data_IF_148012139446
#
_entry.id   IF_148012139446
#
_cell.length_a   1.000
_cell.length_b   1.000
_cell.length_c   1.000
_cell.angle_alpha   90.00
_cell.angle_beta   90.00
_cell.angle_gamma   90.00
#
_symmetry.space_group_name_H-M   'P 1'
#
loop_
_entity.id
_entity.type
_entity.pdbx_description
1 polymer ?
#
# COMPACT_ATOMS: atom_id res chain seq x y z
N UNK A 1 -47.70 2.12 14.45
CA UNK A 1 -47.43 3.34 14.41
C UNK A 1 -45.94 3.29 13.32
N UNK A 2 -46.04 3.21 12.62
CA UNK A 2 -44.55 3.14 11.95
C UNK A 2 -43.95 3.64 11.77
N UNK A 3 -42.43 4.21 12.66
CA UNK A 3 -41.44 4.57 12.05
C UNK A 3 -41.15 5.06 10.81
N UNK A 4 -41.46 6.56 10.34
CA UNK A 4 -40.65 6.72 9.08
C UNK A 4 -39.60 7.14 9.29
N UNK A 5 -38.16 6.26 8.63
CA UNK A 5 -37.35 6.09 8.58
C UNK A 5 -36.54 7.59 7.51
N UNK A 6 -36.36 8.78 8.65
CA UNK A 6 -36.19 9.72 7.82
C UNK A 6 -34.73 8.93 7.19
N UNK A 7 -34.80 8.95 5.62
CA UNK A 7 -33.35 8.74 4.80
C UNK A 7 -32.05 9.44 5.46
N UNK A 8 -31.50 8.58 6.36
CA UNK A 8 -30.46 9.46 6.62
C UNK A 8 -29.19 9.43 5.70
N UNK A 9 -29.06 10.90 5.96
CA UNK A 9 -27.87 11.53 5.17
C UNK A 9 -26.25 11.24 5.46
N UNK A 10 -25.67 10.49 5.23
CA UNK A 10 -24.24 9.92 5.13
C UNK A 10 -23.87 10.37 3.87
N UNK A 11 -22.48 10.99 4.57
CA UNK A 11 -21.46 11.78 4.00
C UNK A 11 -20.35 10.93 3.71
N UNK A 12 -19.21 10.69 2.59
CA UNK A 12 -18.35 10.32 2.74
C UNK A 12 -17.29 11.30 2.22
N UNK A 13 -16.25 11.24 3.02
CA UNK A 13 -15.16 12.42 2.70
C UNK A 13 -13.99 11.63 1.99
N UNK A 14 -13.79 12.17 1.04
CA UNK A 14 -12.78 11.12 0.16
C UNK A 14 -13.16 10.35 -1.05
N UNK A 15 -12.85 11.04 -2.13
CA UNK A 15 -13.06 9.66 -3.71
C UNK A 15 -11.96 8.88 -4.03
N UNK A 16 -11.65 8.63 -3.31
CA UNK A 16 -10.25 7.36 -3.86
C UNK A 16 -11.19 5.50 -3.17
N UNK A 17 -10.61 4.78 -3.83
CA UNK A 17 -10.79 3.82 -3.62
C UNK A 17 -11.67 3.33 -2.43
N UNK A 18 -11.71 3.28 -0.94
CA UNK A 18 -12.22 3.76 0.16
C UNK A 18 -13.38 4.12 0.11
N UNK A 19 -13.16 5.12 0.13
CA UNK A 19 -14.60 6.14 -0.63
C UNK A 19 -15.48 5.80 -1.89
N UNK A 20 -15.41 5.26 -2.29
CA UNK A 20 -15.93 4.87 -3.50
C UNK A 20 -16.32 3.41 -3.15
N UNK A 21 -15.89 2.37 -2.50
CA UNK A 21 -16.24 1.33 -2.53
C UNK A 21 -17.26 1.44 -1.26
N UNK A 22 -17.05 2.13 -0.14
CA UNK A 22 -18.23 2.75 0.71
C UNK A 22 -19.26 2.51 0.11
N UNK A 23 -19.46 3.98 -0.73
CA UNK A 23 -21.14 4.83 -1.55
C UNK A 23 -20.69 3.39 -2.16
N UNK A 24 -20.67 2.38 -3.06
CA UNK A 24 -20.75 1.75 -3.64
C UNK A 24 -21.64 0.52 -2.76
N UNK A 25 -21.14 0.15 -1.85
CA UNK A 25 -21.90 -1.30 -1.00
C UNK A 25 -23.00 -0.22 -0.26
N UNK A 26 -23.43 0.78 -0.09
CA UNK A 26 -24.47 1.74 0.46
C UNK A 26 -25.50 1.32 -0.40
N UNK A 27 -25.08 2.11 -1.35
CA UNK A 27 -26.32 1.44 -2.81
C UNK A 27 -26.70 0.59 -3.16
N UNK A 28 -25.92 -0.87 -2.82
CA UNK A 28 -26.55 -2.19 -2.81
C UNK A 28 -27.82 -2.10 -1.97
N UNK A 29 -27.21 -1.77 -1.11
CA UNK A 29 -28.13 -1.78 0.24
C UNK A 29 -29.75 -0.71 0.01
N UNK A 30 -29.27 -0.28 -1.13
CA UNK A 30 -30.78 1.00 -1.20
C UNK A 30 -30.30 2.36 -0.18
N UNK A 31 -29.21 2.54 0.49
CA UNK A 31 -28.89 3.62 1.33
C UNK A 31 -28.10 4.68 0.60
N UNK A 32 -29.14 6.04 0.89
CA UNK A 32 -28.53 7.41 0.16
C UNK A 32 -26.89 7.66 0.68
N UNK A 33 -26.50 8.36 0.29
CA UNK A 33 -24.76 9.03 0.57
C UNK A 33 -24.41 10.21 -0.60
N UNK A 34 -23.35 10.57 0.24
CA UNK A 34 -22.77 11.37 -1.07
C UNK A 34 -21.11 11.75 -0.91
N UNK A 35 -20.58 11.69 -1.83
CA UNK A 35 -19.17 11.70 -1.86
C UNK A 35 -18.91 12.66 -1.85
N UNK A 36 -17.80 13.65 -0.59
CA UNK A 36 -17.25 14.74 -1.37
C UNK A 36 -15.68 14.55 -1.59
N UNK A 37 -15.01 15.58 -2.78
CA UNK A 37 -14.32 15.04 -3.17
C UNK A 37 -13.39 16.47 -3.27
N UNK A 38 -12.15 16.73 -2.74
CA UNK A 38 -10.99 18.01 -2.92
C UNK A 38 -10.88 18.45 -4.22
N UNK A 39 -10.98 17.26 -5.43
CA UNK A 39 -10.17 17.10 -6.33
C UNK A 39 -11.42 17.34 -7.91
N UNK A 40 -10.86 17.52 -8.87
CA UNK A 40 -12.06 17.45 -9.86
C UNK A 40 -12.31 15.71 -10.27
N UNK A 41 -11.49 14.89 -10.44
CA UNK A 41 -11.37 13.55 -10.24
C UNK A 41 -11.65 12.48 -8.83
N UNK A 42 -12.34 11.55 -9.24
CA UNK A 42 -11.96 10.44 -8.38
C UNK A 42 -11.31 9.80 -8.48
N UNK A 43 -10.97 8.84 -7.33
CA UNK A 43 -9.74 7.51 -7.54
C UNK A 43 -7.95 7.73 -6.70
N UNK A 44 -8.27 9.31 -5.97
CA UNK A 44 -7.20 9.27 -5.29
C UNK A 44 -5.63 8.80 -5.87
N UNK A 45 -5.13 7.93 -5.32
CA UNK A 45 -3.63 7.64 -5.31
C UNK A 45 -3.50 6.39 -6.82
N UNK A 46 -5.16 5.95 -7.00
CA UNK A 46 -5.30 4.37 -8.10
C UNK A 46 -5.47 5.27 -9.20
N UNK A 47 -5.50 6.05 -9.40
CA UNK A 47 -5.64 7.10 -11.05
C UNK A 47 -4.83 7.21 -12.15
N UNK A 48 -5.35 7.02 -13.20
CA UNK A 48 -3.99 7.16 -14.30
C UNK A 48 -4.06 8.42 -14.49
N UNK A 49 -3.08 8.88 -15.44
CA UNK A 49 -3.02 9.64 -16.45
C UNK A 49 -2.25 9.77 -17.88
N UNK A 50 -2.90 10.38 -18.79
CA UNK A 50 -2.36 10.32 -20.13
C UNK A 50 -1.92 11.23 -20.46
N UNK A 51 -0.69 11.17 -21.67
CA UNK A 51 0.72 12.08 -21.61
C UNK A 51 1.05 11.77 -22.58
N UNK A 52 0.45 12.36 -23.61
CA UNK A 52 0.53 11.94 -25.44
C UNK A 52 -0.12 10.79 -25.59
N UNK A 53 0.80 9.57 -26.27
CA UNK A 53 0.37 8.27 -26.14
C UNK A 53 0.64 7.45 -25.07
N UNK A 54 0.72 7.64 -23.89
CA UNK A 54 1.36 7.23 -23.01
C UNK A 54 0.54 6.80 -21.64
N UNK A 55 0.10 6.00 -21.16
CA UNK A 55 -0.67 5.84 -19.35
C UNK A 55 0.48 6.09 -18.81
N UNK A 56 -0.08 6.91 -17.48
CA UNK A 56 1.01 6.38 -16.37
C UNK A 56 -0.19 6.33 -15.45
N UNK A 57 0.28 5.42 -14.34
CA UNK A 57 -0.47 5.54 -12.79
C UNK A 57 0.11 6.75 -11.80
N UNK A 58 -0.79 7.32 -11.26
CA UNK A 58 0.16 8.37 -9.64
C UNK A 58 0.83 7.73 -9.04
N UNK A 59 0.66 6.25 -8.51
CA UNK A 59 1.04 5.26 -7.93
C UNK A 59 1.47 4.16 -8.45
N UNK A 60 2.97 3.35 -8.24
CA UNK A 60 2.94 1.39 -8.60
C UNK A 60 2.01 1.39 -7.21
N UNK A 61 1.20 0.71 -7.76
CA UNK A 61 0.05 -0.65 -7.39
C UNK A 61 0.23 -1.83 -7.48
N UNK A 62 0.14 -2.42 -6.66
CA UNK A 62 -0.20 -4.17 -6.48
C UNK A 62 -1.24 -4.93 -7.09
N UNK A 63 -1.96 -5.62 -7.18
CA UNK A 63 -3.26 -6.42 -7.55
C UNK A 63 -3.16 -7.22 -6.29
N UNK A 64 -3.51 -7.42 -5.12
CA UNK A 64 -3.37 -8.91 -4.34
C UNK A 64 -5.07 -8.96 -4.39
N UNK A 65 -5.33 -10.04 -4.68
CA UNK A 65 -6.74 -10.72 -4.38
C UNK A 65 -7.09 -12.03 -3.73
N UNK A 66 -7.10 -12.16 -2.55
CA UNK A 66 -6.75 -13.93 -1.96
C UNK A 66 -8.26 -14.72 -1.81
N UNK A 67 -9.49 -12.84 -1.86
CA UNK A 67 -10.96 -13.92 -1.40
C UNK A 67 -11.57 -13.40 -2.66
N UNK A 68 -12.63 -14.19 -2.91
CA UNK A 68 -13.53 -14.25 -4.04
C UNK A 68 -13.83 -12.58 -4.29
N UNK A 69 -14.27 -11.84 -3.54
CA UNK A 69 -14.88 -10.65 -3.52
C UNK A 69 -14.07 -9.64 -4.49
N UNK A 70 -12.58 -9.57 -3.91
CA UNK A 70 -11.85 -8.73 -4.81
C UNK A 70 -11.38 -9.56 -5.89
N UNK A 71 -11.30 -10.56 -6.29
CA UNK A 71 -11.05 -11.76 -7.28
C UNK A 71 -12.69 -10.61 -8.67
N UNK A 72 -13.81 -11.39 -8.01
CA UNK A 72 -15.24 -10.65 -9.05
C UNK A 72 -14.56 -9.26 -9.13
N UNK A 73 -14.40 -8.27 -8.06
CA UNK A 73 -14.49 -7.17 -8.37
C UNK A 73 -13.54 -6.46 -9.19
N UNK A 74 -12.25 -6.95 -9.80
CA UNK A 74 -11.15 -6.73 -10.52
C UNK A 74 -11.48 -7.37 -11.82
N UNK A 75 -12.36 -8.78 -12.00
CA UNK A 75 -12.89 -9.01 -13.42
C UNK A 75 -13.82 -8.01 -13.85
N UNK A 76 -14.41 -7.91 -12.80
CA UNK A 76 -16.25 -6.81 -13.44
C UNK A 76 -15.71 -5.58 -13.89
N UNK A 77 -14.48 -4.93 -12.81
CA UNK A 77 -13.93 -3.64 -13.17
C UNK A 77 -13.46 -3.44 -15.03
N UNK A 78 -12.29 -4.14 -14.94
CA UNK A 78 -11.95 -4.03 -16.19
C UNK A 78 -11.38 -5.33 -16.67
N UNK A 79 -11.17 -5.33 -18.68
CA UNK A 79 -10.37 -6.48 -18.90
C UNK A 79 -8.80 -6.10 -18.57
N UNK A 80 -8.36 -7.52 -17.63
CA UNK A 80 -6.83 -7.42 -17.18
C UNK A 80 -5.97 -8.51 -17.97
N UNK A 81 -4.43 -8.42 -17.40
CA UNK A 81 -3.90 -9.44 -17.87
C UNK A 81 -3.30 -9.94 -16.28
N UNK A 82 -3.20 -11.26 -16.19
CA UNK A 82 -2.64 -12.02 -14.69
C UNK A 82 -1.04 -11.86 -15.22
N UNK A 83 -0.39 -11.62 -14.00
CA UNK A 83 1.04 -11.21 -14.37
C UNK A 83 2.21 -12.42 -13.14
N UNK A 84 2.83 -12.82 -13.58
CA UNK A 84 2.96 -13.82 -12.52
C UNK A 84 4.39 -12.62 -12.16
N UNK A 85 4.82 -12.21 -10.91
CA UNK A 85 6.06 -11.16 -10.95
C UNK A 85 7.11 -11.94 -10.17
N UNK A 86 8.60 -11.92 -10.49
CA UNK A 86 9.44 -12.51 -10.68
C UNK A 86 10.30 -10.96 -9.87
N UNK A 87 10.30 -10.44 -9.02
CA UNK A 87 11.08 -9.51 -8.36
C UNK A 87 12.79 -9.63 -7.92
N UNK A 88 13.34 -8.85 -8.60
CA UNK A 88 14.74 -8.75 -8.45
C UNK A 88 15.24 -7.84 -7.62
N UNK A 89 16.45 -7.86 -7.21
CA UNK A 89 17.19 -7.37 -6.09
C UNK A 89 18.35 -7.08 -6.83
N UNK A 90 18.66 -5.37 -7.43
CA UNK A 90 20.22 -5.26 -7.70
C UNK A 90 20.94 -5.04 -6.65
N UNK A 91 22.40 -5.48 -6.41
CA UNK A 91 23.61 -5.26 -5.61
C UNK A 91 24.66 -5.91 -6.25
N UNK A 92 25.17 -4.42 -5.77
CA UNK A 92 26.60 -4.65 -6.33
C UNK A 92 26.52 -4.75 -7.55
N UNK A 93 25.95 -4.40 -8.48
CA UNK A 93 25.57 -4.55 -10.17
C UNK A 93 25.41 -6.05 -10.74
N UNK A 94 25.11 -6.79 -9.53
CA UNK A 94 24.49 -7.90 -9.76
C UNK A 94 22.73 -8.47 -9.48
N UNK A 95 22.13 -9.30 -10.56
CA UNK A 95 20.85 -9.71 -10.13
C UNK A 95 20.55 -10.27 -8.76
N UNK A 96 19.80 -10.57 -8.37
CA UNK A 96 19.45 -11.23 -7.31
C UNK A 96 17.99 -11.68 -7.21
N UNK A 97 17.70 -12.80 -7.33
CA UNK A 97 16.28 -13.31 -7.22
C UNK A 97 15.38 -13.18 -6.02
N UNK A 98 14.56 -12.31 -5.73
CA UNK A 98 13.44 -12.59 -4.69
C UNK A 98 13.17 -13.62 -4.10
N UNK A 99 13.30 -14.01 -2.72
CA UNK A 99 13.79 -13.29 -1.42
C UNK A 99 15.11 -13.86 -1.68
N UNK A 100 16.08 -12.68 -1.32
CA UNK A 100 17.91 -12.69 -1.49
C UNK A 100 18.43 -14.17 -0.73
N UNK A 101 17.53 -14.39 0.60
CA UNK A 101 18.03 -15.47 1.56
C UNK A 101 18.06 -16.52 0.94
N UNK A 102 17.44 -16.95 -0.29
CA UNK A 102 17.14 -18.33 -1.06
C UNK A 102 17.88 -18.01 -2.53
N UNK A 103 18.61 -17.33 -2.82
CA UNK A 103 19.15 -17.15 -3.90
C UNK A 103 20.45 -16.30 -3.91
N UNK A 104 21.36 -16.63 -3.08
CA UNK A 104 22.83 -15.94 -2.55
C UNK A 104 23.58 -16.37 -3.76
N UNK A 105 23.37 -17.44 -4.90
CA UNK A 105 24.32 -18.23 -6.02
C UNK A 105 25.43 -17.34 -6.81
N UNK A 106 24.53 -15.99 -7.06
CA UNK A 106 25.43 -14.80 -7.91
C UNK A 106 26.93 -14.09 -6.67
N UNK A 107 26.27 -14.07 -5.52
CA UNK A 107 27.67 -13.67 -4.76
C UNK A 107 28.31 -14.29 -4.31
N UNK A 108 29.95 -13.64 -4.48
CA UNK A 108 31.17 -14.06 -4.34
C UNK A 108 31.47 -14.76 -2.90
N UNK A 109 31.92 -15.62 -3.13
CA UNK A 109 32.60 -16.70 -1.92
C UNK A 109 32.62 -16.25 -0.88
N UNK A 110 33.90 -15.06 -0.47
CA UNK A 110 33.55 -14.77 0.73
C UNK A 110 32.37 -13.73 1.29
N UNK A 111 31.89 -13.23 0.35
CA UNK A 111 30.56 -12.89 0.93
C UNK A 111 29.31 -13.73 1.35
N UNK A 112 29.22 -14.76 0.58
CA UNK A 112 28.61 -16.06 1.19
C UNK A 112 28.92 -17.00 2.30
N UNK A 113 30.28 -17.02 2.69
CA UNK A 113 30.66 -17.78 4.16
C UNK A 113 30.36 -16.56 5.31
N UNK A 114 30.43 -14.99 4.73
CA UNK A 114 29.90 -14.04 5.37
C UNK A 114 28.98 -14.44 6.23
N UNK A 115 27.78 -14.65 5.03
CA UNK A 115 26.39 -14.34 5.61
C UNK A 115 25.80 -15.80 6.29
N UNK A 116 26.65 -17.46 5.60
CA UNK A 116 26.36 -18.46 6.35
C UNK A 116 27.04 -18.28 8.17
N UNK A 117 28.48 -17.91 7.95
CA UNK A 117 28.96 -17.83 9.73
C UNK A 117 28.12 -16.31 10.40
N UNK A 118 27.17 -15.67 9.60
CA UNK A 118 26.56 -14.79 10.53
C UNK A 118 25.50 -15.00 10.82
N UNK A 119 25.16 -16.10 9.89
CA UNK A 119 23.70 -16.66 10.30
C UNK A 119 23.76 -17.81 11.46
N UNK A 120 24.70 -18.42 11.39
CA UNK A 120 25.13 -19.00 12.82
C UNK A 120 25.66 -19.08 14.01
N UNK A 121 25.97 -17.78 13.80
CA UNK A 121 26.17 -17.20 15.39
C UNK A 121 25.59 -15.89 16.28
N UNK A 122 24.05 -15.75 14.82
CA UNK A 122 23.24 -14.96 15.57
C UNK A 122 22.28 -15.26 16.38
N UNK A 123 22.27 -13.92 17.25
CA UNK A 123 21.45 -14.12 18.58
C UNK A 123 19.87 -14.37 18.27
N UNK A 124 19.41 -15.79 18.35
CA UNK A 124 18.37 -16.03 18.02
C UNK A 124 16.81 -15.58 19.30
N UNK A 125 17.86 -14.92 20.36
CA UNK A 125 16.80 -14.03 21.70
C UNK A 125 15.92 -13.08 21.16
N UNK A 126 16.85 -12.86 20.09
CA UNK A 126 15.92 -10.91 19.59
C UNK A 126 14.58 -11.90 18.88
N UNK A 127 14.77 -12.64 18.05
CA UNK A 127 13.43 -13.47 17.42
C UNK A 127 12.37 -12.80 18.21
N UNK A 128 12.43 -13.49 19.26
CA UNK A 128 11.28 -13.56 20.48
C UNK A 128 11.60 -12.54 21.35
N UNK A 129 11.98 -11.60 21.39
CA UNK A 129 12.55 -10.39 22.46
C UNK A 129 11.33 -9.40 21.36
N UNK A 130 11.68 -9.57 20.46
CA UNK A 130 10.77 -8.55 18.94
C UNK A 130 10.83 -6.92 19.69
N UNK A 131 12.01 -6.48 20.32
CA UNK A 131 11.81 -5.15 20.27
C UNK A 131 11.77 -4.37 19.36
N UNK A 132 12.37 -4.62 18.21
CA UNK A 132 12.58 -3.80 17.14
C UNK A 132 12.55 -4.40 15.48
N UNK A 133 12.12 -3.85 14.35
CA UNK A 133 12.42 -4.36 13.20
C UNK A 133 13.55 -4.74 13.02
N UNK A 134 14.69 -3.97 13.43
CA UNK A 134 16.10 -4.06 13.05
C UNK A 134 16.54 -5.35 13.81
N UNK A 135 16.45 -5.87 15.13
CA UNK A 135 16.94 -6.92 15.94
C UNK A 135 16.67 -8.44 15.70
N UNK A 136 15.15 -8.05 14.99
CA UNK A 136 14.20 -8.92 14.34
C UNK A 136 14.75 -10.01 13.21
N UNK A 137 15.19 -8.74 12.17
CA UNK A 137 16.19 -8.78 11.20
C UNK A 137 17.52 -9.98 11.56
N UNK A 138 18.24 -9.16 12.75
CA UNK A 138 19.36 -9.41 13.20
C UNK A 138 19.47 -11.34 13.43
N UNK A 139 18.41 -11.23 14.54
CA UNK A 139 18.01 -12.11 14.59
C UNK A 139 17.57 -13.81 13.85
N UNK A 140 16.93 -13.32 12.98
CA UNK A 140 16.15 -14.24 11.96
C UNK A 140 17.55 -14.45 10.71
N UNK A 141 18.21 -13.65 10.48
CA UNK A 141 18.89 -14.04 9.13
C UNK A 141 20.47 -13.92 9.45
N UNK A 142 21.01 -13.17 10.55
CA UNK A 142 22.40 -12.81 11.01
C UNK A 142 22.52 -11.49 10.57
N UNK A 143 23.20 -10.95 11.36
CA UNK A 143 24.06 -9.29 10.74
C UNK A 143 24.54 -9.08 9.66
N UNK A 144 25.74 -10.04 9.03
CA UNK A 144 25.79 -9.73 7.61
C UNK A 144 24.71 -9.69 6.42
N UNK A 145 23.65 -10.57 6.61
CA UNK A 145 22.81 -10.70 5.54
C UNK A 145 21.59 -9.31 6.12
N UNK A 146 21.57 -9.36 7.26
CA UNK A 146 20.37 -8.61 7.62
C UNK A 146 20.51 -7.17 7.29
N UNK A 147 21.99 -6.78 7.49
CA UNK A 147 22.65 -5.46 7.14
C UNK A 147 22.75 -4.88 5.60
N UNK A 148 22.92 -5.89 4.90
CA UNK A 148 23.12 -5.91 3.39
C UNK A 148 22.06 -5.96 2.50
N UNK A 149 20.63 -6.07 3.08
CA UNK A 149 19.74 -6.93 2.52
C UNK A 149 18.24 -5.81 3.17
N UNK A 150 17.82 -6.53 3.70
CA UNK A 150 16.35 -6.16 4.40
C UNK A 150 16.68 -4.87 4.99
N UNK A 151 17.74 -4.71 5.82
CA UNK A 151 17.56 -2.88 6.72
C UNK A 151 17.92 -2.10 5.45
N UNK A 152 19.19 -2.00 4.74
CA UNK A 152 19.26 -1.31 3.42
C UNK A 152 18.34 -1.13 2.66
N UNK A 153 17.58 -2.41 2.70
CA UNK A 153 15.90 -2.12 1.32
C UNK A 153 15.45 -1.13 2.47
N UNK A 154 14.86 -2.04 3.76
CA UNK A 154 13.69 -1.11 4.43
C UNK A 154 14.22 0.41 4.67
N UNK A 155 15.29 0.73 4.85
CA UNK A 155 15.64 2.44 4.87
C UNK A 155 15.57 3.26 3.56
N UNK A 156 15.49 2.90 2.93
CA UNK A 156 15.30 3.57 1.47
C UNK A 156 13.65 3.14 1.15
N UNK A 157 13.19 2.15 1.29
CA UNK A 157 11.85 2.12 0.77
C UNK A 157 11.52 2.92 1.76
N UNK A 158 11.22 3.02 2.88
CA UNK A 158 10.22 3.46 3.97
C UNK A 158 11.03 5.02 4.60
N UNK A 159 11.94 5.37 4.25
CA UNK A 159 12.30 6.41 4.44
C UNK A 159 12.77 6.77 6.33
N UNK A 160 12.47 5.17 6.95
CA UNK A 160 12.73 5.40 8.39
C UNK A 160 13.93 4.41 8.39
N UNK A 161 14.50 4.18 10.15
CA UNK A 161 15.67 3.33 10.63
C UNK A 161 14.85 2.45 10.56
N UNK A 162 15.34 1.20 10.15
CA UNK A 162 14.47 -0.07 10.75
C UNK A 162 14.61 -0.09 12.24
N UNK A 163 14.90 0.32 13.19
CA UNK A 163 15.25 0.07 14.77
C UNK A 163 14.21 1.11 15.31
N UNK A 164 13.72 2.07 14.38
CA UNK A 164 12.58 2.61 14.69
C UNK A 164 10.70 2.37 14.29
N UNK A 165 11.05 0.78 13.52
CA UNK A 165 9.69 0.20 13.33
C UNK A 165 9.66 -0.88 13.78
N UNK A 166 8.27 -1.28 14.21
CA UNK A 166 7.15 -2.11 15.03
C UNK A 166 7.71 -3.52 13.90
N UNK A 167 7.71 -4.63 15.05
CA UNK A 167 7.38 -5.77 14.11
C UNK A 167 6.28 -6.49 14.07
N UNK A 168 4.88 -6.06 14.68
CA UNK A 168 4.01 -6.04 13.94
C UNK A 168 3.13 -6.99 13.22
N UNK A 169 3.59 -6.15 12.11
CA UNK A 169 3.56 -6.26 10.61
C UNK A 169 4.46 -7.28 9.96
N UNK A 170 4.97 -7.84 10.46
CA UNK A 170 6.14 -8.85 9.72
C UNK A 170 5.17 -10.01 9.32
N UNK A 171 4.39 -10.89 10.53
CA UNK A 171 3.71 -11.59 10.57
C UNK A 171 4.28 -12.84 9.01
N UNK A 172 3.61 -13.34 7.95
CA UNK A 172 3.70 -13.78 6.76
C UNK A 172 4.78 -12.93 5.72
N UNK A 173 4.59 -12.25 5.88
CA UNK A 173 5.36 -11.05 4.65
C UNK A 173 6.91 -11.29 4.64
N UNK A 174 7.41 -11.71 5.74
CA UNK A 174 8.91 -11.63 5.96
C UNK A 174 9.21 -13.34 5.65
N UNK A 175 9.98 -14.11 5.17
CA UNK A 175 10.20 -15.79 4.89
C UNK A 175 11.76 -15.81 6.06
N UNK A 176 11.49 -16.75 7.09
CA UNK A 176 12.34 -17.50 7.73
C UNK A 176 13.06 -18.22 6.97
N UNK A 177 14.31 -18.47 7.10
CA UNK A 177 15.08 -19.15 6.72
C UNK A 177 15.85 -20.35 7.44
N UNK A 178 15.97 -21.11 6.98
CA UNK A 178 16.74 -22.25 7.97
C UNK A 178 18.41 -22.96 7.19
N UNK A 179 19.34 -22.76 7.95
CA UNK A 179 20.89 -22.84 7.42
C UNK A 179 20.69 -24.16 6.12
N UNK A 180 19.67 -25.55 5.90
CA UNK A 180 19.85 -25.82 4.87
C UNK A 180 19.62 -25.05 3.48
N UNK A 181 18.60 -24.16 3.54
CA UNK A 181 17.82 -23.71 2.63
C UNK A 181 18.93 -22.76 2.26
N UNK A 182 19.41 -21.71 3.31
CA UNK A 182 20.31 -20.95 2.77
C UNK A 182 21.58 -21.63 2.16
N UNK A 183 22.21 -22.33 2.63
CA UNK A 183 23.42 -23.04 1.69
C UNK A 183 23.12 -23.46 0.56
N UNK A 184 21.90 -24.13 0.35
CA UNK A 184 21.53 -24.48 -1.20
C UNK A 184 21.14 -23.24 -1.88
N UNK A 185 20.50 -22.36 -1.52
CA UNK A 185 20.56 -20.75 -2.10
C UNK A 185 21.72 -20.22 -1.94
N UNK A 186 23.26 -20.32 -1.65
CA UNK A 186 24.22 -19.84 -1.57
C UNK A 186 25.34 -20.82 -2.96
N UNK A 187 24.78 -21.93 -2.91
CA UNK A 187 25.80 -23.05 -3.85
C UNK A 187 25.31 -23.35 -4.58
N UNK A 188 24.15 -23.72 -5.12
CA UNK A 188 23.38 -23.99 -5.96
C UNK A 188 22.43 -23.13 -7.12
N UNK A 189 22.45 -23.09 -8.03
CA UNK A 189 21.77 -22.21 -8.82
C UNK A 189 19.84 -22.64 -8.63
N UNK A 190 19.83 -22.84 -7.76
CA UNK A 190 17.99 -23.23 -8.22
C UNK A 190 16.93 -21.72 -7.74
N UNK A 191 15.80 -21.78 -8.18
CA UNK A 191 15.13 -20.88 -8.64
C UNK A 191 13.82 -21.13 -7.36
N UNK A 192 13.60 -20.39 -6.40
CA UNK A 192 12.76 -21.46 -5.15
C UNK A 192 11.59 -19.50 -5.31
N UNK A 193 10.72 -20.30 -5.89
CA UNK A 193 9.53 -19.12 -5.99
C UNK A 193 9.05 -18.79 -4.54
N UNK A 194 9.12 -17.85 -3.52
CA UNK A 194 9.01 -17.53 -2.44
C UNK A 194 8.07 -16.07 -1.90
N UNK A 195 7.88 -15.34 -3.68
CA UNK A 195 6.81 -14.64 -3.33
C UNK A 195 5.53 -14.49 -2.82
N UNK A 196 4.97 -13.44 -1.85
CA UNK A 196 3.81 -13.68 -1.34
C UNK A 196 2.74 -13.21 -2.39
N UNK A 197 2.62 -13.35 -3.57
CA UNK A 197 1.90 -12.93 -4.55
C UNK A 197 1.83 -13.61 -5.85
N UNK A 198 1.82 -14.63 -6.54
CA UNK A 198 2.05 -15.68 -7.61
C UNK A 198 1.61 -15.03 -8.51
N UNK A 199 -0.06 -13.84 -8.17
CA UNK A 199 -0.69 -13.37 -8.92
C UNK A 199 -0.84 -11.97 -9.20
N UNK A 200 -0.23 -11.01 -10.20
CA UNK A 200 -0.93 -9.90 -10.09
C UNK A 200 -2.14 -9.25 -11.23
N UNK A 201 -2.62 -8.52 -11.37
CA UNK A 201 -3.26 -8.28 -12.06
C UNK A 201 -3.19 -6.29 -12.41
N UNK A 202 -3.04 -6.04 -13.52
CA UNK A 202 -3.27 -4.91 -14.27
C UNK A 202 -4.31 -4.67 -15.68
N UNK A 203 -5.01 -3.98 -15.63
CA UNK A 203 -5.70 -3.45 -16.54
C UNK A 203 -5.10 -3.70 -17.92
N UNK A 204 -5.77 -4.15 -19.11
CA UNK A 204 -5.60 -4.07 -20.75
C UNK A 204 -4.95 -2.97 -20.94
N UNK A 205 -6.23 -1.54 -20.68
CA UNK A 205 -6.47 -0.75 -21.22
C UNK A 205 -6.48 0.28 -19.87
N UNK A 206 -5.91 1.70 -20.24
CA UNK A 206 -6.44 2.99 -19.30
C UNK A 206 -5.48 2.97 -17.91
N UNK A 207 -4.79 2.67 -17.69
CA UNK A 207 -3.69 2.07 -16.67
C UNK A 207 -4.79 1.68 -15.45
N UNK A 208 -4.43 1.43 -13.93
CA UNK A 208 -4.66 0.95 -13.05
C UNK A 208 -5.95 1.72 -12.41
N UNK A 209 -5.76 2.84 -12.99
CA UNK A 209 -7.38 3.24 -12.38
C UNK A 209 -8.44 2.76 -13.43
N UNK A 210 -8.66 1.74 -14.40
CA UNK A 210 -9.56 1.19 -15.33
C UNK A 210 -9.96 0.49 -13.67
N UNK A 211 -9.41 -0.19 -13.04
CA UNK A 211 -10.10 -0.96 -11.98
C UNK A 211 -10.95 -0.34 -10.81
N UNK A 212 -11.28 1.05 -10.83
CA UNK A 212 -12.12 2.00 -10.53
C UNK A 212 -13.28 2.11 -11.48
N UNK A 213 -13.77 1.94 -12.88
CA UNK A 213 -14.77 1.88 -13.39
C UNK A 213 -15.83 1.91 -13.08
N UNK A 214 -16.11 0.26 -12.05
CA UNK A 214 -17.60 -0.11 -11.83
C UNK A 214 -17.99 1.27 -10.29
N UNK A 215 -16.51 1.65 -9.83
CA UNK A 215 -17.25 2.20 -8.17
C UNK A 215 -17.44 3.63 -8.76
N UNK A 216 -17.09 4.14 -9.78
CA UNK A 216 -17.08 5.76 -11.02
C UNK A 216 -18.53 5.74 -11.49
N UNK A 217 -19.24 4.50 -11.42
CA UNK A 217 -20.65 4.63 -12.15
C UNK A 217 -21.86 5.34 -11.05
N UNK A 218 -20.88 5.53 -9.69
CA UNK A 218 -21.82 6.48 -8.56
C UNK A 218 -21.87 7.95 -8.89
N UNK A 219 -23.25 8.72 -8.93
CA UNK A 219 -23.36 9.94 -9.31
C UNK A 219 -23.38 10.71 -7.95
N UNK A 220 -23.31 10.13 -7.11
CA UNK A 220 -23.33 10.65 -5.47
C UNK A 220 -22.15 11.30 -5.39
N UNK A 221 -21.25 11.88 -6.38
CA UNK A 221 -20.28 13.03 -6.00
C UNK A 221 -19.71 14.21 -5.98
N UNK A 222 -19.49 14.61 -5.11
CA UNK A 222 -19.47 16.65 -5.14
C UNK A 222 -18.14 17.08 -5.29
N UNK A 223 -17.47 16.91 -6.89
CA UNK A 223 -15.75 17.83 -6.80
C UNK A 223 -15.75 18.42 -6.21
N UNK A 224 -14.11 19.26 -6.32
CA UNK A 224 -14.19 20.85 -6.34
C UNK A 224 -14.47 20.85 -4.70
N UNK A 225 -14.79 20.26 -4.00
CA UNK A 225 -14.95 20.44 -2.79
C UNK A 225 -14.20 20.25 -1.56
N UNK A 226 -13.63 21.65 -1.53
CA UNK A 226 -12.50 21.85 -0.38
C UNK A 226 -12.76 21.96 0.74
N UNK A 227 -12.82 21.01 1.91
CA UNK A 227 -13.10 21.47 3.58
C UNK A 227 -12.32 21.91 4.00
N UNK A 228 -12.97 23.31 4.42
CA UNK A 228 -11.96 24.02 5.18
C UNK A 228 -12.21 23.73 7.25
N UNK A 229 -13.71 23.12 7.68
CA UNK A 229 -13.82 22.54 9.01
C UNK A 229 -14.77 21.48 8.80
N UNK A 230 -14.71 20.78 9.98
CA UNK A 230 -16.28 20.15 10.35
C UNK A 230 -16.32 19.68 11.92
N UNK A 231 -17.66 20.50 12.24
CA UNK A 231 -18.07 20.25 13.31
C UNK A 231 -19.33 19.35 14.08
N UNK A 232 -18.39 18.14 14.52
CA UNK A 232 -19.01 16.90 14.70
C UNK A 232 -19.98 16.70 15.78
N UNK A 233 -20.07 17.91 16.27
CA UNK A 233 -21.81 17.91 17.48
C UNK A 233 -22.41 18.67 17.05
N UNK A 234 -22.38 19.29 15.88
CA UNK A 234 -23.15 19.81 14.90
C UNK A 234 -23.52 19.27 13.71
N UNK A 235 -22.77 18.50 13.40
CA UNK A 235 -22.80 17.22 12.35
C UNK A 235 -22.73 18.52 11.14
N UNK A 236 -22.08 18.90 10.89
CA UNK A 236 -22.15 20.04 9.71
C UNK A 236 -20.49 19.82 9.43
N UNK A 237 -20.33 20.36 8.17
CA UNK A 237 -19.43 19.95 6.96
C UNK A 237 -19.18 21.77 6.12
N UNK A 238 -18.23 22.34 6.49
CA UNK A 238 -17.77 23.83 6.28
C UNK A 238 -16.97 23.34 4.75
N UNK A 239 -17.12 24.34 3.85
CA UNK A 239 -16.40 24.63 2.74
C UNK A 239 -15.50 26.12 2.56
N UNK A 240 -15.02 25.97 1.64
CA UNK A 240 -13.61 27.37 1.79
C UNK A 240 -14.93 28.46 1.09
N UNK A 241 -15.64 27.80 0.51
CA UNK A 241 -16.63 28.73 -0.27
C UNK A 241 -17.83 29.16 0.50
N UNK A 242 -17.60 29.02 1.46
CA UNK A 242 -19.24 29.50 2.48
C UNK A 242 -20.24 28.84 2.62
N UNK A 243 -19.98 28.20 1.97
CA UNK A 243 -21.35 26.53 1.75
C UNK A 243 -21.07 26.25 2.58
N UNK A 244 -22.11 24.68 2.95
CA UNK A 244 -21.84 24.17 4.71
C UNK A 244 -23.00 22.93 3.88
N UNK A 245 -22.79 21.76 4.88
CA UNK A 245 -23.88 20.77 4.62
C UNK A 245 -23.94 19.90 5.73
N UNK A 246 -25.48 19.68 6.20
CA UNK A 246 -25.15 18.61 7.25
C UNK A 246 -25.18 17.33 7.19
N UNK A 247 -24.90 16.21 8.08
CA UNK A 247 -24.82 14.76 8.12
C UNK A 247 -25.63 14.37 8.93
N UNK A 248 -26.08 13.21 8.73
CA UNK A 248 -26.67 12.20 10.17
C UNK A 248 -25.47 11.18 10.32
N UNK A 249 -24.71 10.96 9.86
CA UNK A 249 -23.03 9.62 9.48
C UNK A 249 -22.40 10.51 8.92
N UNK A 250 -21.13 10.13 9.37
CA UNK A 250 -20.15 10.56 8.60
C UNK A 250 -19.01 9.64 8.35
N UNK A 251 -18.55 9.28 7.28
CA UNK A 251 -17.35 7.76 6.98
C UNK A 251 -16.31 8.88 6.34
N UNK A 252 -15.19 8.71 7.08
CA UNK A 252 -14.00 10.11 6.93
C UNK A 252 -12.56 8.69 5.79
N UNK A 253 -12.62 8.61 4.72
CA UNK A 253 -11.29 8.26 4.16
C UNK A 253 -10.40 8.72 3.71
N UNK A 254 -9.98 10.21 4.13
CA UNK A 254 -9.54 10.55 4.08
C UNK A 254 -8.12 11.16 5.19
N UNK A 255 -6.72 11.21 5.12
CA UNK A 255 -6.01 11.01 5.93
C UNK A 255 -6.61 11.40 7.53
N UNK A 256 -6.28 10.35 8.60
CA UNK A 256 -6.85 11.11 10.29
C UNK A 256 -6.11 11.87 10.66
N UNK A 257 -5.11 12.29 10.38
CA UNK A 257 -4.07 13.77 10.45
C UNK A 257 -5.06 14.72 10.38
N UNK A 258 -4.95 14.63 8.71
CA UNK A 258 -6.02 15.55 8.24
C UNK A 258 -7.34 16.17 8.31
N UNK A 259 -8.22 14.40 8.70
CA UNK A 259 -9.83 14.69 9.36
C UNK A 259 -9.09 15.39 10.64
N UNK A 260 -8.16 14.81 12.08
CA UNK A 260 -8.42 15.73 13.26
C UNK A 260 -8.03 17.12 12.49
N UNK A 261 -7.37 17.45 12.17
CA UNK A 261 -6.74 18.92 11.81
C UNK A 261 -8.21 19.87 11.73
N UNK A 262 -8.96 19.06 10.60
CA UNK A 262 -10.12 19.51 9.95
C UNK A 262 -10.95 19.77 10.98
N UNK A 263 -11.51 18.84 12.00
CA UNK A 263 -12.44 18.42 13.07
C UNK A 263 -12.50 19.77 14.42
N UNK A 264 -13.50 20.47 14.24
CA UNK A 264 -13.45 21.32 15.76
C UNK A 264 -14.03 20.17 16.87
N UNK A 265 -13.39 20.94 18.08
CA UNK A 265 -13.57 20.16 19.39
C UNK A 265 -12.72 19.16 19.87
N UNK A 266 -11.99 18.30 19.06
CA UNK A 266 -11.07 17.38 19.40
C UNK A 266 -10.28 17.78 20.43
N UNK A 267 -10.23 16.80 21.18
CA UNK A 267 -8.83 17.12 22.25
C UNK A 267 -7.31 17.36 22.16
N UNK A 268 -6.93 17.97 23.04
CA UNK A 268 -5.35 18.40 22.32
C UNK A 268 -4.72 16.75 22.22
N UNK A 269 -4.84 15.76 23.65
CA UNK A 269 -4.32 14.24 23.33
C UNK A 269 -4.82 13.99 21.93
N UNK A 270 -5.87 13.86 21.46
CA UNK A 270 -6.25 13.17 20.04
C UNK A 270 -5.08 14.17 19.23
N UNK A 271 -5.24 15.39 19.32
CA UNK A 271 -4.65 16.23 18.14
C UNK A 271 -2.68 16.08 18.36
N UNK A 272 -2.29 15.81 19.39
CA UNK A 272 -1.09 15.39 19.30
C UNK A 272 -0.36 13.73 19.03
N UNK A 273 -1.69 12.99 19.40
CA UNK A 273 -1.57 11.68 18.87
C UNK A 273 -1.44 11.48 17.19
N UNK A 274 -2.41 12.52 16.42
CA UNK A 274 -2.37 12.37 15.62
C UNK A 274 -1.25 13.21 14.38
N UNK A 275 -0.49 13.67 14.99
CA UNK A 275 0.78 14.89 14.34
C UNK A 275 1.63 13.66 14.58
N UNK A 276 2.19 12.39 15.80
CA UNK A 276 2.76 11.56 15.63
C UNK A 276 2.48 10.21 14.65
N UNK A 277 1.48 10.11 13.81
CA UNK A 277 1.32 9.58 12.53
C UNK A 277 1.81 9.80 11.89
N UNK A 278 3.21 8.59 11.34
CA UNK A 278 3.92 9.35 10.02
C UNK A 278 3.34 8.89 8.69
N UNK A 279 3.33 9.41 8.00
CA UNK A 279 2.81 8.68 6.35
C UNK A 279 4.93 8.96 5.80
N UNK A 280 4.63 7.90 4.56
CA UNK A 280 5.80 8.01 4.07
C UNK A 280 5.16 8.58 2.55
N UNK A 281 6.07 9.44 1.82
CA UNK A 281 6.18 10.00 0.93
C UNK A 281 7.23 9.62 -0.70
N UNK A 282 7.04 9.78 -1.25
CA UNK A 282 8.04 9.18 -2.62
C UNK A 282 8.10 10.08 -3.69
N UNK A 283 8.68 9.73 -4.65
CA UNK A 283 8.71 11.07 -5.96
C UNK A 283 8.74 9.73 -6.59
N UNK A 284 7.38 9.62 -7.88
CA UNK A 284 7.37 8.39 -8.94
C UNK A 284 7.85 9.30 -9.98
N UNK A 285 8.92 8.61 -11.06
CA UNK A 285 9.47 9.04 -12.10
C UNK A 285 9.11 8.21 -13.22
N UNK A 286 7.90 8.79 -14.48
CA UNK A 286 7.38 8.07 -15.06
C UNK A 286 8.19 8.65 -16.45
N UNK A 287 8.69 6.94 -17.31
CA UNK A 287 9.77 7.45 -18.51
C UNK A 287 9.08 6.67 -19.38
N UNK A 288 8.47 7.48 -20.81
CA UNK A 288 8.28 6.79 -21.70
C UNK A 288 8.91 6.89 -22.83
N UNK A 289 9.20 5.62 -23.02
CA UNK A 289 10.82 5.58 -24.49
C UNK A 289 9.95 4.43 -25.40
N UNK A 290 10.47 4.93 -26.11
CA UNK A 290 10.01 4.39 -28.03
C UNK A 290 10.34 3.24 -28.28
N UNK A 291 11.61 2.59 -27.61
CA UNK A 291 11.22 0.90 -27.99
C UNK A 291 11.34 0.34 -26.54
N UNK A 292 10.95 -1.28 -27.46
CA UNK A 292 10.91 -2.11 -26.00
C UNK A 292 11.91 -2.03 -25.09
N UNK A 293 11.48 -2.07 -23.92
CA UNK A 293 12.95 -2.34 -22.75
C UNK A 293 12.44 -3.73 -22.58
N UNK A 294 13.47 -4.16 -22.31
CA UNK A 294 14.46 -5.35 -22.36
C UNK A 294 14.63 -5.22 -20.67
N UNK A 295 13.32 -5.05 -19.49
CA UNK A 295 13.97 -4.49 -17.87
C UNK A 295 13.66 -6.09 -17.21
N UNK A 296 14.50 -6.86 -16.47
CA UNK A 296 14.10 -7.60 -15.70
C UNK A 296 13.36 -7.33 -14.45
N UNK A 297 12.35 -6.70 -14.35
CA UNK A 297 11.76 -5.88 -13.41
C UNK A 297 10.60 -5.79 -13.43
N UNK A 298 9.47 -6.00 -12.17
CA UNK A 298 8.26 -5.73 -12.56
C UNK A 298 7.38 -6.07 -13.86
#
# INVERSE_FOLDING_TARGET
MSKKNSAQNIVILGGGISGLSVSYFLKKFKIKNLIIEKENKCGGLLRSFKIKKYIFDHFIHISHAKNRIAKNFFKASAKNFLINPKPNNLYKNMWIDHSPQFHLFPLNLIEKIKIILSYLFRNRNDIFKRKNYENWLKGSYGNYFAKHFPITYTEKYWATKSKDMSTSWIKFRMQPINLKDLIIGAFFNIYKDTFYSNQMRYPKHGGYGSFLNILKKNKSIKFNKKIKKINLQKKEIFFNQGKKIKFDRLVSTIPLPEFCKLSKNISPKILRASKKLRCTAGILVSIGVKQKVNMRTW
#
